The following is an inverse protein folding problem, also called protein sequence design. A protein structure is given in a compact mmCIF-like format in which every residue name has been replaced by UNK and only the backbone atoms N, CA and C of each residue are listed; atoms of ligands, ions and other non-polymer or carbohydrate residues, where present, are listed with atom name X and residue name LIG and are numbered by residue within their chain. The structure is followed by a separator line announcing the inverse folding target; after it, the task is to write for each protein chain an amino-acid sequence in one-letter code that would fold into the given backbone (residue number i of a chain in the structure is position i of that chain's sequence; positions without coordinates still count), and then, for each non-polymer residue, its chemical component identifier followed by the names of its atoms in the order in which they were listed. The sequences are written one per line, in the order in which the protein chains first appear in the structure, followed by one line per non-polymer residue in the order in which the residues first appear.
data_IF_952392082565
#
_entry.id   IF_952392082565
#
_cell.length_a   1.000
_cell.length_b   1.000
_cell.length_c   1.000
_cell.angle_alpha   90.00
_cell.angle_beta   90.00
_cell.angle_gamma   90.00
#
_symmetry.space_group_name_H-M   'P 1'
#
loop_
_entity.id
_entity.type
_entity.pdbx_description
1 polymer ?
#
# COMPACT_ATOMS: atom_id res chain seq x y z
N UNK A 1 6.52 6.97 26.20
CA UNK A 1 6.00 5.40 25.92
C UNK A 1 7.19 4.39 25.75
N UNK A 2 7.23 3.74 27.02
CA UNK A 2 8.81 3.10 26.38
C UNK A 2 8.00 1.59 25.87
N UNK A 3 8.65 1.47 24.26
CA UNK A 3 8.69 0.23 23.77
C UNK A 3 9.05 -0.83 24.66
N UNK A 4 8.69 -1.96 24.78
CA UNK A 4 9.73 -2.26 25.63
C UNK A 4 10.64 -3.79 24.78
N UNK A 5 11.32 -3.98 25.34
CA UNK A 5 12.81 -4.96 24.54
C UNK A 5 12.12 -5.61 23.58
N UNK A 6 10.67 -6.69 24.34
CA UNK A 6 9.96 -7.23 23.10
C UNK A 6 9.67 -6.85 22.25
N UNK A 7 9.04 -5.79 22.19
CA UNK A 7 8.06 -5.61 21.43
C UNK A 7 9.17 -4.61 19.87
N UNK A 8 10.13 -4.20 20.48
CA UNK A 8 11.12 -4.30 19.50
C UNK A 8 11.63 -5.45 18.73
N UNK A 9 11.91 -6.44 19.66
CA UNK A 9 12.51 -7.51 18.74
C UNK A 9 11.53 -8.10 17.62
N UNK A 10 9.82 -8.20 18.24
CA UNK A 10 8.79 -9.03 17.10
C UNK A 10 8.67 -7.90 16.36
N UNK A 11 8.91 -6.85 16.60
CA UNK A 11 8.76 -5.54 15.25
C UNK A 11 10.24 -6.27 14.16
N UNK A 12 11.01 -6.17 14.71
CA UNK A 12 12.39 -6.65 13.93
C UNK A 12 12.16 -7.90 13.43
N UNK A 13 11.46 -8.62 13.92
CA UNK A 13 11.90 -10.50 13.58
C UNK A 13 10.59 -9.90 12.25
N UNK A 14 9.42 -9.23 12.27
CA UNK A 14 8.39 -9.11 11.83
C UNK A 14 9.18 -8.25 10.34
N UNK A 15 9.75 -7.63 10.12
CA UNK A 15 10.11 -6.50 9.22
C UNK A 15 11.16 -7.66 8.43
N UNK A 16 12.58 -8.78 9.30
CA UNK A 16 12.81 -9.86 8.44
C UNK A 16 12.07 -10.97 7.64
N UNK A 17 10.89 -11.32 8.25
CA UNK A 17 10.12 -12.30 7.31
C UNK A 17 9.63 -10.96 6.23
N UNK A 18 8.85 -10.15 6.47
CA UNK A 18 8.62 -9.10 5.37
C UNK A 18 9.35 -8.99 4.31
N UNK A 19 10.85 -9.22 4.74
CA UNK A 19 12.08 -8.53 3.69
C UNK A 19 12.26 -10.21 2.93
N UNK A 20 12.05 -11.16 3.25
CA UNK A 20 11.97 -12.57 3.27
C UNK A 20 10.85 -13.33 2.13
N UNK A 21 9.91 -13.42 2.82
CA UNK A 21 8.70 -13.63 1.71
C UNK A 21 8.45 -12.90 0.23
N UNK A 22 7.86 -13.90 -0.24
CA UNK A 22 7.36 -13.53 -2.13
C UNK A 22 5.91 -13.04 -2.07
N UNK A 23 5.41 -13.65 -1.19
CA UNK A 23 3.72 -13.43 -1.01
C UNK A 23 3.05 -12.76 -0.03
N UNK A 24 2.24 -12.29 0.57
CA UNK A 24 1.35 -12.01 1.47
C UNK A 24 0.84 -13.21 3.02
N UNK A 25 0.73 -14.15 1.74
CA UNK A 25 0.20 -16.04 2.47
C UNK A 25 1.14 -16.09 3.42
N UNK A 26 2.82 -16.23 2.88
CA UNK A 26 3.91 -16.77 2.91
C UNK A 26 4.33 -15.88 4.15
N UNK A 27 4.33 -14.73 3.76
CA UNK A 27 4.72 -13.65 4.93
C UNK A 27 3.97 -13.92 6.51
N UNK A 28 2.83 -13.75 6.11
CA UNK A 28 1.34 -14.25 6.93
C UNK A 28 1.73 -15.46 7.77
N UNK A 29 1.70 -16.60 6.98
CA UNK A 29 1.71 -18.23 7.48
C UNK A 29 3.66 -18.36 8.33
N UNK A 30 4.41 -17.22 8.00
CA UNK A 30 5.73 -17.52 8.59
C UNK A 30 5.67 -16.82 9.86
N UNK A 31 4.90 -15.41 10.00
CA UNK A 31 4.65 -14.96 11.14
C UNK A 31 3.43 -15.15 12.09
N UNK A 32 2.81 -16.48 11.93
CA UNK A 32 1.64 -17.08 12.29
C UNK A 32 3.03 -18.08 12.96
N UNK A 33 3.86 -18.70 12.89
CA UNK A 33 4.48 -19.70 13.16
C UNK A 33 5.36 -19.38 13.99
N UNK A 34 6.12 -17.92 13.81
CA UNK A 34 6.62 -17.59 15.02
C UNK A 34 6.10 -16.93 16.01
N UNK A 35 4.90 -16.94 15.79
CA UNK A 35 4.01 -16.44 17.31
C UNK A 35 3.84 -15.26 17.06
N UNK A 36 4.77 -14.24 16.30
CA UNK A 36 4.97 -12.59 16.12
C UNK A 36 3.72 -12.06 16.14
N UNK A 37 2.77 -12.59 14.72
CA UNK A 37 1.42 -11.75 14.51
C UNK A 37 0.80 -11.74 15.45
N UNK A 38 0.52 -12.80 16.73
CA UNK A 38 -0.17 -12.51 17.91
C UNK A 38 0.25 -11.48 18.83
N UNK A 39 1.54 -11.35 18.73
CA UNK A 39 2.25 -10.30 19.86
C UNK A 39 2.46 -8.94 18.86
N UNK A 40 2.08 -8.88 17.75
CA UNK A 40 2.50 -7.62 17.24
C UNK A 40 0.95 -6.84 17.66
N UNK A 41 0.84 -5.86 18.16
CA UNK A 41 0.43 -4.55 18.91
C UNK A 41 -0.53 -4.11 16.96
N UNK A 42 -2.08 -3.33 17.25
CA UNK A 42 -3.31 -3.11 16.43
C UNK A 42 -2.58 -1.97 15.10
N UNK A 43 -1.41 -1.37 16.07
CA UNK A 43 -0.57 -0.29 15.08
C UNK A 43 0.48 -0.76 14.33
N UNK A 44 1.21 -1.87 15.07
CA UNK A 44 2.42 -2.33 14.47
C UNK A 44 1.86 -3.53 13.21
N UNK A 45 0.90 -4.17 13.81
CA UNK A 45 0.14 -5.09 12.45
C UNK A 45 -0.37 -3.50 11.38
N UNK A 46 -0.92 -3.03 11.21
CA UNK A 46 -1.26 -1.77 10.44
C UNK A 46 0.09 -1.46 9.58
N UNK A 47 0.75 -1.04 10.54
CA UNK A 47 2.23 -0.39 10.00
C UNK A 47 2.48 -1.70 8.97
N UNK A 48 2.83 -2.69 9.23
CA UNK A 48 3.01 -3.85 8.58
C UNK A 48 2.49 -4.08 7.27
N UNK A 49 1.29 -4.22 7.44
CA UNK A 49 0.32 -4.12 6.20
C UNK A 49 0.61 -3.09 4.71
N UNK A 50 0.69 -1.98 5.95
CA UNK A 50 1.33 -0.83 5.10
C UNK A 50 2.96 -0.54 4.42
N UNK A 51 3.74 -1.47 5.11
CA UNK A 51 5.37 -1.54 4.29
C UNK A 51 4.69 -2.68 3.32
N UNK A 52 4.50 -3.55 3.34
CA UNK A 52 3.83 -4.42 2.64
C UNK A 52 3.16 -3.70 1.24
N UNK A 53 2.56 -3.16 1.43
CA UNK A 53 1.72 -2.63 -0.14
C UNK A 53 2.66 -1.82 -0.15
N UNK A 54 3.14 -0.93 0.18
CA UNK A 54 4.62 0.05 -0.17
C UNK A 54 5.32 -0.67 -1.09
N UNK A 55 5.97 -1.56 -0.32
CA UNK A 55 7.07 -2.99 -1.41
C UNK A 55 6.24 -3.06 -2.46
N UNK A 56 5.01 -4.04 -2.59
CA UNK A 56 4.33 -3.92 -3.62
C UNK A 56 4.07 -2.86 -4.68
N UNK A 57 3.67 -1.63 -4.41
CA UNK A 57 3.71 -0.38 -5.18
C UNK A 57 4.83 -0.31 -5.66
N UNK A 58 6.06 -0.01 -4.81
CA UNK A 58 7.43 0.45 -5.40
C UNK A 58 8.04 -0.76 -6.29
N UNK A 59 7.59 -1.52 -6.67
CA UNK A 59 7.86 -2.69 -7.57
C UNK A 59 7.26 -2.78 -8.69
N UNK A 60 5.82 -1.48 -9.32
CA UNK A 60 5.16 -1.64 -10.68
C UNK A 60 6.41 -0.56 -11.11
N UNK A 61 6.36 -1.05 -12.24
CA UNK A 61 6.86 0.38 -13.51
C UNK A 61 5.87 0.98 -13.40
N UNK A 62 6.01 2.21 -14.69
CA UNK A 62 5.10 3.47 -14.51
C UNK A 62 4.13 2.95 -15.28
N UNK A 63 4.34 2.54 -15.99
CA UNK A 63 2.60 1.59 -16.50
C UNK A 63 1.95 0.83 -15.71
N UNK A 64 2.08 -0.01 -15.08
CA UNK A 64 1.85 -0.35 -13.90
C UNK A 64 1.22 0.15 -12.72
N UNK A 65 1.49 1.14 -12.48
CA UNK A 65 1.23 2.19 -11.48
C UNK A 65 0.22 3.05 -12.29
N UNK A 66 0.22 3.59 -13.96
CA UNK A 66 -0.37 4.19 -14.10
C UNK A 66 -2.28 3.77 -14.71
N UNK A 67 -2.02 2.12 -15.05
CA UNK A 67 -3.04 1.43 -14.82
C UNK A 67 -3.63 1.24 -13.96
N UNK A 68 -3.05 0.79 -12.59
CA UNK A 68 -3.51 0.94 -11.61
C UNK A 68 -4.18 2.19 -10.90
N UNK A 69 -3.53 3.32 -11.23
CA UNK A 69 -4.48 4.53 -10.85
C UNK A 69 -5.66 4.98 -11.98
N UNK A 70 -5.62 4.28 -12.99
CA UNK A 70 -6.92 4.34 -13.99
C UNK A 70 -7.98 3.60 -13.42
N UNK A 71 -7.90 2.03 -13.14
CA UNK A 71 -8.45 1.40 -12.27
C UNK A 71 -9.50 1.97 -11.20
N UNK A 72 -8.98 2.79 -10.46
CA UNK A 72 -9.42 3.94 -9.27
C UNK A 72 -10.14 4.84 -9.81
N UNK A 73 -9.48 5.30 -10.78
CA UNK A 73 -10.42 7.15 -11.78
C UNK A 73 -11.59 6.19 -12.12
N UNK A 74 -11.54 4.95 -12.39
CA UNK A 74 -12.73 4.49 -13.09
C UNK A 74 -13.68 4.48 -11.75
N UNK A 75 -13.37 4.49 -11.25
CA UNK A 75 -14.31 3.87 -9.72
C UNK A 75 -14.94 2.67 -9.78
N UNK A 76 -14.03 1.68 -10.02
CA UNK A 76 -13.99 0.15 -10.16
C UNK A 76 -13.22 0.09 -8.42
N UNK A 77 -13.57 -1.12 -7.87
CA UNK A 77 -13.52 -1.59 -6.54
C UNK A 77 -12.63 -2.55 -6.35
N UNK A 78 -12.37 -3.03 -5.84
CA UNK A 78 -10.85 -4.14 -5.30
C UNK A 78 -11.78 -5.51 -5.78
N UNK A 79 -12.86 -5.75 -6.19
CA UNK A 79 -13.49 -7.11 -6.82
C UNK A 79 -13.17 -7.07 -7.87
N UNK A 80 -13.46 -5.83 -8.99
CA UNK A 80 -12.82 -5.81 -10.03
C UNK A 80 -11.66 -5.81 -10.66
N UNK A 81 -10.63 -6.11 -9.57
CA UNK A 81 -9.16 -5.52 -9.49
C UNK A 81 -8.91 -6.97 -9.64
N UNK A 82 -7.14 -7.56 -10.66
CA UNK A 82 -6.96 -8.68 -10.29
C UNK A 82 -6.23 -9.07 -9.00
N UNK A 83 -5.86 -8.61 -8.17
CA UNK A 83 -5.36 -8.62 -6.90
C UNK A 83 -6.05 -8.93 -5.75
N UNK A 84 -7.37 -8.38 -6.25
CA UNK A 84 -8.74 -8.62 -5.22
C UNK A 84 -8.95 -7.00 -4.37
N UNK A 85 -8.77 -7.85 -3.21
CA UNK A 85 -8.60 -7.14 -1.82
C UNK A 85 -7.10 -6.66 -1.57
N UNK A 86 -6.58 -7.38 -1.96
CA UNK A 86 -5.28 -7.29 -2.16
C UNK A 86 -4.77 -6.28 -3.30
N UNK A 87 -5.15 -5.40 -3.81
CA UNK A 87 -5.23 -4.25 -4.15
C UNK A 87 -4.41 -3.21 -3.75
N UNK A 88 -3.08 -2.65 -4.20
CA UNK A 88 -2.94 -1.21 -3.74
C UNK A 88 -4.15 -0.05 -3.76
N UNK A 89 -3.83 0.40 -2.28
CA UNK A 89 -4.88 1.70 -2.18
C UNK A 89 -4.68 2.65 -3.20
N UNK A 90 -6.02 3.48 -3.35
CA UNK A 90 -5.20 5.06 -4.09
C UNK A 90 -4.42 5.90 -3.55
N UNK A 91 -4.46 5.58 -2.54
CA UNK A 91 -3.31 6.95 -1.58
C UNK A 91 -1.87 6.29 -1.62
N UNK A 92 -1.93 5.12 -1.67
CA UNK A 92 -0.41 4.52 -1.75
C UNK A 92 0.35 4.64 -3.17
N UNK A 93 -0.30 4.57 -4.48
CA UNK A 93 -0.43 4.84 -5.52
C UNK A 93 -0.12 6.11 -5.94
N UNK A 94 -1.38 6.84 -5.41
CA UNK A 94 -0.63 8.91 -5.28
C UNK A 94 0.54 9.20 -4.87
N UNK A 95 0.78 8.04 -3.33
CA UNK A 95 2.16 8.49 -2.77
C UNK A 95 3.46 8.03 -4.07
N UNK A 96 3.29 7.32 -4.13
CA UNK A 96 4.25 6.59 -5.38
C UNK A 96 4.73 7.46 -5.96
N UNK A 97 3.69 7.99 -7.16
CA UNK A 97 3.02 8.26 -8.29
C UNK A 97 4.59 10.41 -7.94
N UNK A 98 4.03 10.46 -6.48
CA UNK A 98 4.65 11.50 -6.04
C UNK A 98 6.31 11.35 -5.78
N UNK A 99 6.39 10.11 -5.29
CA UNK A 99 7.85 9.80 -4.97
C UNK A 99 8.58 9.93 -6.75
N UNK A 100 7.99 9.38 -7.66
CA UNK A 100 8.76 9.64 -9.01
C UNK A 100 8.79 10.53 -9.89
N UNK A 101 7.94 12.14 -9.21
CA UNK A 101 7.81 13.02 -9.40
C UNK A 101 7.29 13.22 -10.13
N UNK A 102 5.77 12.57 -10.58
CA UNK A 102 4.77 12.97 -11.70
C UNK A 102 3.68 14.00 -11.04
N UNK A 103 3.58 15.13 -11.93
CA UNK A 103 2.38 15.67 -11.44
C UNK A 103 1.53 15.48 -10.43
N UNK A 104 0.87 16.18 -9.67
CA UNK A 104 -0.21 15.78 -8.75
C UNK A 104 -0.69 17.60 -8.35
N UNK A 105 -1.91 17.21 -8.24
CA UNK A 105 -2.92 18.58 -8.15
C UNK A 105 -4.07 18.14 -7.30
N UNK A 106 -4.03 18.64 -6.07
CA UNK A 106 -5.49 18.21 -5.63
C UNK A 106 -6.49 19.44 -5.60
N UNK A 107 -7.38 18.59 -5.72
CA UNK A 107 -8.81 19.41 -6.28
C UNK A 107 -9.92 19.61 -5.62
N UNK A 108 -10.89 20.93 -5.47
CA UNK A 108 -12.23 20.26 -4.64
C UNK A 108 -13.16 19.12 -4.83
N UNK A 109 -13.15 19.17 -3.49
CA UNK A 109 -14.14 17.77 -2.94
C UNK A 109 -12.89 16.22 -2.92
N UNK A 110 -11.81 16.44 -2.49
CA UNK A 110 -11.32 15.37 -2.34
C UNK A 110 -10.38 14.55 -3.26
N UNK A 111 -10.86 14.92 -4.65
CA UNK A 111 -10.32 14.90 -5.88
C UNK A 111 -8.68 14.76 -5.54
N UNK A 112 -7.76 14.45 -6.52
CA UNK A 112 -6.64 14.44 -7.08
C UNK A 112 -5.99 14.16 -8.34
N UNK A 113 -5.95 15.34 -9.11
CA UNK A 113 -5.36 15.14 -10.78
C UNK A 113 -4.38 14.12 -10.72
N UNK A 114 -3.84 13.41 -11.26
CA UNK A 114 -2.31 13.09 -11.47
C UNK A 114 -1.93 12.37 -12.48
N UNK A 115 -0.97 13.21 -13.47
CA UNK A 115 -0.54 13.10 -15.14
C UNK A 115 1.13 11.41 -14.36
N UNK A 116 0.74 11.22 -14.83
CA UNK A 116 1.41 10.06 -15.08
C UNK A 116 2.62 10.61 -16.61
N UNK A 117 3.58 9.90 -16.50
CA UNK A 117 4.79 10.47 -17.40
C UNK A 117 4.12 9.72 -19.07
N UNK A 118 3.17 9.55 -19.03
CA UNK A 118 3.04 8.88 -20.39
C UNK A 118 1.84 8.31 -19.91
N UNK A 119 0.49 9.23 -21.15
CA UNK A 119 -0.91 9.51 -21.41
C UNK A 119 -1.49 10.19 -20.91
N UNK A 120 -2.74 9.73 -20.48
CA UNK A 120 -3.91 11.10 -20.25
C UNK A 120 -3.58 11.21 -18.80
N UNK A 121 -4.01 12.27 -18.02
CA UNK A 121 -3.66 12.91 -16.84
C UNK A 121 -5.62 11.70 -16.22
N UNK A 122 -4.97 11.23 -14.68
CA UNK A 122 -5.70 10.54 -14.46
C UNK A 122 -6.57 11.49 -12.93
N UNK A 123 -7.55 10.92 -12.94
CA UNK A 123 -8.60 12.06 -11.91
C UNK A 123 -8.95 10.93 -10.77
N UNK A 124 -8.18 10.59 -9.67
CA UNK A 124 -8.44 10.16 -8.35
C UNK A 124 -9.37 10.62 -7.77
N UNK A 125 -10.35 10.10 -7.30
CA UNK A 125 -11.59 9.89 -6.78
C UNK A 125 -11.14 10.43 -5.01
N UNK A 126 -11.78 11.34 -4.04
CA UNK A 126 -11.46 11.03 -2.69
C UNK A 126 -11.51 9.51 -2.38
N UNK A 127 -10.41 9.99 -1.61
CA UNK A 127 -10.02 8.53 -0.70
C UNK A 127 -11.42 7.98 0.27
N UNK A 128 -11.32 6.74 0.30
CA UNK A 128 -12.29 6.38 1.87
C UNK A 128 -12.53 7.09 2.92
N UNK A 129 -10.87 7.71 3.35
CA UNK A 129 -10.86 8.68 4.83
C UNK A 129 -11.33 10.40 4.54
N UNK A 130 -11.93 10.54 3.41
CA UNK A 130 -12.57 11.63 2.96
C UNK A 130 -14.41 12.08 2.99
N UNK A 131 -14.68 11.27 3.63
CA UNK A 131 -15.91 11.10 3.92
C UNK A 131 -16.77 11.03 5.74
#
# INVERSE_FOLDING_TARGET
MTVDAHGKDDWQTALRVMAAAGTWEEMRGDLERLGVLGRLDGPQRLDLARLWERRGVEALDDRGLAEDLRHWAAGLGPADHPLGFLAPRPAALAAEAARRGWFQRPLPGGRTLINPPDGKPVLLPPGPEGG
#
